data_IF_881990327019
#
_entry.id   IF_881990327019
#
_cell.length_a   1.000
_cell.length_b   1.000
_cell.length_c   1.000
_cell.angle_alpha   90.00
_cell.angle_beta   90.00
_cell.angle_gamma   90.00
#
_symmetry.space_group_name_H-M   'P 1'
#
loop_
_entity.id
_entity.type
_entity.pdbx_description
1 polymer ?
#
# COMPACT_ATOMS: atom_id res chain seq x y z
N UNK A 1 -6.30 -3.19 -35.76
CA UNK A 1 -7.33 -3.78 -34.77
C UNK A 1 -6.64 -4.36 -33.62
N UNK A 2 -5.20 -5.40 -34.17
CA UNK A 2 -4.02 -5.58 -32.99
C UNK A 2 -3.15 -4.80 -31.70
N UNK A 3 -3.34 -3.20 -32.37
CA UNK A 3 -2.66 -2.51 -31.63
C UNK A 3 -3.29 -1.84 -30.34
N UNK A 4 -4.64 -1.43 -30.92
CA UNK A 4 -5.47 -0.90 -29.95
C UNK A 4 -6.07 -2.17 -28.36
N UNK A 5 -6.05 -3.37 -28.89
CA UNK A 5 -5.94 -4.80 -27.99
C UNK A 5 -4.80 -4.45 -26.81
N UNK A 6 -3.53 -4.15 -27.62
CA UNK A 6 -2.20 -4.29 -26.72
C UNK A 6 -2.28 -3.19 -25.79
N UNK A 7 -2.83 -1.89 -26.13
CA UNK A 7 -2.39 -1.04 -25.22
C UNK A 7 -3.84 -0.73 -24.51
N UNK A 8 -5.05 -1.42 -24.69
CA UNK A 8 -6.25 -1.53 -23.86
C UNK A 8 -5.87 -2.30 -22.76
N UNK A 9 -5.15 -3.75 -23.20
CA UNK A 9 -4.22 -4.36 -22.03
C UNK A 9 -3.97 -4.17 -21.14
N UNK A 10 -2.79 -3.12 -21.39
CA UNK A 10 -1.74 -2.02 -20.43
C UNK A 10 -2.89 -1.87 -19.74
N UNK A 11 -3.56 -0.93 -19.91
CA UNK A 11 -4.58 0.46 -19.28
C UNK A 11 -5.43 -0.32 -18.49
N UNK A 12 -5.96 -1.76 -19.04
CA UNK A 12 -6.93 -2.49 -18.15
C UNK A 12 -5.58 -3.11 -17.00
N UNK A 13 -4.33 -3.39 -17.13
CA UNK A 13 -3.39 -4.04 -16.28
C UNK A 13 -3.33 -2.70 -14.63
N UNK A 14 -2.69 -1.55 -15.57
CA UNK A 14 -2.80 -0.78 -14.78
C UNK A 14 -3.38 -0.03 -13.77
N UNK A 15 -4.50 -0.20 -13.88
CA UNK A 15 -6.31 0.05 -13.92
C UNK A 15 -6.39 -1.13 -12.43
N UNK A 16 -6.06 -2.11 -12.53
CA UNK A 16 -6.41 -3.42 -11.72
C UNK A 16 -5.15 -3.66 -11.19
N UNK A 17 -3.82 -3.01 -10.97
CA UNK A 17 -2.98 -2.89 -10.66
C UNK A 17 -2.96 -1.57 -9.19
N UNK A 18 -3.52 -0.50 -9.83
CA UNK A 18 -4.17 0.24 -8.72
C UNK A 18 -5.24 0.59 -8.12
N UNK A 19 -6.38 -0.27 -8.13
CA UNK A 19 -7.62 -0.77 -7.38
C UNK A 19 -6.81 -1.77 -5.96
N UNK A 20 -5.66 -3.23 -6.89
CA UNK A 20 -5.77 -3.90 -6.27
C UNK A 20 -4.43 -3.53 -5.05
N UNK A 21 -4.17 -2.25 -5.31
CA UNK A 21 -3.17 -1.68 -4.41
C UNK A 21 -3.95 -1.78 -2.99
N UNK A 22 -5.55 -0.72 -3.36
CA UNK A 22 -6.09 -0.33 -2.37
C UNK A 22 -6.53 -1.86 -1.30
N UNK A 23 -7.21 -2.87 -2.03
CA UNK A 23 -7.13 -3.65 -1.52
C UNK A 23 -6.09 -4.62 -0.81
N UNK A 24 -5.05 -4.62 -1.13
CA UNK A 24 -3.57 -5.10 -0.50
C UNK A 24 -3.88 -5.21 0.69
N UNK A 25 -3.38 -3.42 0.49
CA UNK A 25 -3.14 -2.67 1.93
C UNK A 25 -4.18 -2.98 3.01
N UNK A 26 -5.64 -2.94 2.56
CA UNK A 26 -6.91 -3.09 3.61
C UNK A 26 -6.72 -4.32 4.39
N UNK A 27 -6.41 -5.36 3.30
CA UNK A 27 -6.24 -6.97 4.02
C UNK A 27 -5.02 -6.90 5.09
N UNK A 28 -3.84 -6.66 4.56
CA UNK A 28 -2.38 -5.76 5.22
C UNK A 28 -3.08 -5.26 6.57
N UNK A 29 -3.67 -4.09 6.28
CA UNK A 29 -4.26 -4.02 8.07
C UNK A 29 -4.85 -4.86 8.62
N UNK A 30 -5.60 -5.15 8.32
CA UNK A 30 -6.56 -6.29 8.78
C UNK A 30 -5.42 -7.46 9.65
N UNK A 31 -4.81 -7.85 8.64
CA UNK A 31 -3.94 -9.12 9.19
C UNK A 31 -3.14 -8.45 10.73
N UNK A 32 -2.39 -6.95 10.08
CA UNK A 32 -1.55 -6.41 11.51
C UNK A 32 -2.31 -6.17 12.56
N UNK A 33 -3.81 -5.92 12.38
CA UNK A 33 -4.61 -4.87 13.13
C UNK A 33 -3.75 -3.81 13.24
N UNK A 34 -4.11 -3.66 12.53
CA UNK A 34 -3.77 -1.60 12.59
C UNK A 34 -4.98 -0.70 12.08
N UNK A 35 -5.99 -1.11 12.25
CA UNK A 35 -7.31 -0.61 11.67
C UNK A 35 -7.59 0.26 13.47
N UNK A 36 -8.38 1.22 13.29
CA UNK A 36 -8.41 1.39 14.64
C UNK A 36 -9.70 2.21 14.58
N UNK A 37 -10.23 3.36 14.09
CA UNK A 37 -11.87 3.69 13.49
C UNK A 37 -12.04 3.42 12.20
N UNK A 38 -11.49 3.05 11.57
CA UNK A 38 -11.63 2.63 10.05
C UNK A 38 -11.90 3.65 9.29
N UNK A 39 -11.10 4.76 9.50
CA UNK A 39 -10.75 5.95 8.73
C UNK A 39 -9.72 6.09 7.90
N UNK A 40 -8.53 5.34 8.17
CA UNK A 40 -7.33 5.50 7.71
C UNK A 40 -8.19 4.08 6.65
N UNK A 41 -8.50 3.45 6.79
CA UNK A 41 -9.15 1.86 6.13
C UNK A 41 -10.22 2.63 4.93
N UNK A 42 -10.98 3.15 5.32
CA UNK A 42 -11.76 3.69 4.50
C UNK A 42 -11.11 4.92 3.19
N UNK A 43 -9.83 5.46 3.67
CA UNK A 43 -8.97 6.82 3.08
C UNK A 43 -8.27 6.16 1.92
N UNK A 44 -8.45 5.01 1.66
CA UNK A 44 -7.16 4.29 0.63
C UNK A 44 -7.92 4.51 -0.40
N UNK A 45 -7.43 4.84 -1.18
CA UNK A 45 -7.72 5.41 -2.37
C UNK A 45 -6.96 5.32 -3.83
N UNK A 46 -6.87 5.02 -4.60
CA UNK A 46 -6.27 5.07 -5.82
C UNK A 46 -6.82 5.50 -6.89
N UNK A 47 -5.85 6.59 -7.64
CA UNK A 47 -6.48 7.55 -8.71
C UNK A 47 -5.69 7.15 -10.36
N UNK A 48 -5.72 7.02 -10.82
CA UNK A 48 -5.27 6.88 -12.37
C UNK A 48 -6.11 7.96 -13.24
N UNK A 49 -5.23 8.95 -13.86
CA UNK A 49 -5.17 9.50 -14.82
C UNK A 49 -4.35 9.34 -15.87
N UNK A 50 -5.11 9.17 -17.05
CA UNK A 50 -4.39 8.92 -18.40
C UNK A 50 -4.34 10.09 -19.29
N UNK A 51 -2.79 10.84 -19.48
CA UNK A 51 -2.71 11.59 -20.32
C UNK A 51 -1.51 11.71 -21.13
N UNK A 52 -0.47 12.45 -21.28
CA UNK A 52 0.91 12.63 -21.87
C UNK A 52 1.42 11.96 -21.28
N UNK A 53 1.57 11.71 -20.05
CA UNK A 53 1.90 11.20 -18.67
C UNK A 53 0.93 10.47 -18.07
N UNK A 54 0.62 8.80 -18.02
CA UNK A 54 0.39 8.22 -17.12
C UNK A 54 0.93 8.53 -15.82
N UNK A 55 -0.43 8.66 -14.93
CA UNK A 55 -0.35 9.11 -13.74
C UNK A 55 -0.68 8.11 -12.36
N UNK A 56 -0.22 7.44 -11.80
CA UNK A 56 -0.97 6.74 -11.03
C UNK A 56 -0.77 7.29 -9.20
N UNK A 57 -1.70 7.39 -8.88
CA UNK A 57 -1.65 7.99 -7.36
C UNK A 57 -2.23 7.05 -6.35
N UNK A 58 -1.79 7.04 -5.55
CA UNK A 58 -2.42 6.43 -4.23
C UNK A 58 -2.64 7.14 -3.25
N UNK A 59 -3.68 7.83 -2.44
CA UNK A 59 -3.72 8.75 -1.29
C UNK A 59 -4.66 7.94 -0.35
N UNK A 60 -4.17 8.24 1.01
CA UNK A 60 -4.80 7.93 2.43
C UNK A 60 -4.24 9.03 3.39
N UNK A 61 -4.74 8.79 4.52
CA UNK A 61 -4.41 9.49 5.91
C UNK A 61 -3.35 9.62 6.13
N UNK A 62 -2.83 10.80 6.04
CA UNK A 62 -0.66 11.08 6.58
C UNK A 62 -1.18 10.14 8.12
N UNK A 63 -1.97 10.40 8.86
CA UNK A 63 -1.62 9.05 9.90
C UNK A 63 -1.56 7.73 9.77
N UNK A 64 -1.51 7.26 8.74
CA UNK A 64 -1.43 6.56 8.32
C UNK A 64 0.50 5.72 8.17
N UNK A 65 1.29 6.84 8.03
CA UNK A 65 2.46 6.65 8.30
C UNK A 65 3.10 6.73 9.67
N UNK A 66 2.25 7.13 10.28
CA UNK A 66 2.37 7.55 12.01
C UNK A 66 2.18 5.73 12.28
N UNK A 67 1.15 5.01 11.67
CA UNK A 67 0.87 3.98 11.99
C UNK A 67 1.85 3.01 11.83
N UNK A 68 2.14 3.25 10.53
CA UNK A 68 3.32 2.05 9.68
C UNK A 68 4.70 2.70 10.46
N UNK A 69 4.85 3.50 10.83
CA UNK A 69 6.26 3.55 11.98
C UNK A 69 5.78 3.24 13.12
N UNK A 70 4.74 2.96 13.79
CA UNK A 70 4.36 1.77 15.01
C UNK A 70 4.43 2.99 16.23
N UNK A 71 3.67 4.13 16.16
CA UNK A 71 3.87 5.35 17.16
C UNK A 71 2.60 4.78 18.00
N UNK A 72 1.84 3.93 17.53
CA UNK A 72 0.30 3.68 17.99
C UNK A 72 0.94 2.76 18.92
N UNK A 73 -0.51 2.43 20.10
CA UNK A 73 -0.68 2.02 21.44
C UNK A 73 -0.52 0.54 21.10
N UNK A 74 0.00 0.14 22.40
CA UNK A 74 0.54 -1.63 22.70
C UNK A 74 -0.48 -2.57 22.29
N UNK A 75 -0.15 -3.78 21.63
CA UNK A 75 -0.59 -5.02 21.80
C UNK A 75 -0.23 -6.26 22.42
N UNK A 76 -0.86 -6.90 23.56
CA UNK A 76 -0.61 -7.84 24.07
C UNK A 76 -0.31 -9.11 22.82
N UNK A 77 0.62 -9.72 22.81
CA UNK A 77 0.68 -11.47 22.49
C UNK A 77 0.71 -12.01 23.63
N UNK A 78 -0.14 -12.69 23.85
CA UNK A 78 -0.41 -14.76 24.55
C UNK A 78 0.44 -15.46 23.61
N UNK A 79 1.66 -15.99 24.45
CA UNK A 79 2.42 -17.01 24.70
C UNK A 79 1.54 -18.53 25.07
N UNK A 80 1.46 -19.01 24.33
CA UNK A 80 -0.02 -20.13 24.30
C UNK A 80 1.17 -21.61 24.86
N UNK A 81 1.15 -21.60 26.19
CA UNK A 81 1.60 -23.06 26.67
C UNK A 81 0.92 -23.43 28.32
N UNK A 82 0.49 -24.16 28.61
CA UNK A 82 -0.05 -24.70 29.83
C UNK A 82 1.02 -24.59 31.40
N UNK A 83 2.17 -24.97 31.21
CA UNK A 83 3.10 -25.22 32.26
C UNK A 83 2.90 -23.71 32.49
N UNK A 84 3.25 -22.67 31.85
CA UNK A 84 3.92 -21.41 31.60
C UNK A 84 2.87 -20.06 32.19
N UNK A 85 2.02 -20.54 32.56
CA UNK A 85 0.74 -19.24 33.44
C UNK A 85 0.68 -18.50 32.46
N UNK A 86 0.40 -18.12 30.71
CA UNK A 86 0.89 -17.74 30.30
C UNK A 86 1.13 -16.54 29.97
N UNK A 87 2.73 -15.71 30.28
CA UNK A 87 3.40 -14.48 30.53
C UNK A 87 2.84 -14.13 29.67
N UNK A 88 2.25 -13.03 29.65
CA UNK A 88 1.85 -11.82 28.65
C UNK A 88 3.27 -10.76 28.22
N UNK A 89 3.88 -11.32 27.34
CA UNK A 89 4.74 -10.50 26.62
C UNK A 89 4.62 -9.55 25.66
N UNK A 90 4.64 -8.37 26.60
CA UNK A 90 4.53 -7.14 25.77
C UNK A 90 5.90 -6.88 24.62
N UNK A 91 6.27 -7.31 23.77
CA UNK A 91 6.97 -7.24 22.52
C UNK A 91 6.64 -5.04 22.54
N UNK A 92 7.26 -4.40 23.25
CA UNK A 92 7.50 -3.27 23.29
C UNK A 92 8.62 -2.75 22.47
N UNK A 93 8.73 -1.89 20.92
CA UNK A 93 9.71 -1.95 20.26
C UNK A 93 9.64 0.07 20.55
N UNK A 94 10.18 0.54 20.79
CA UNK A 94 10.16 1.94 21.18
C UNK A 94 10.00 2.60 20.32
N UNK A 95 8.69 3.51 19.88
CA UNK A 95 8.54 4.11 18.62
C UNK A 95 9.53 4.55 17.90
N UNK A 96 9.97 4.48 16.60
CA UNK A 96 11.48 5.02 16.07
C UNK A 96 11.03 6.21 15.68
N UNK A 97 10.41 7.00 16.36
CA UNK A 97 10.57 8.40 15.87
C UNK A 97 11.32 9.36 17.49
N UNK A 98 12.11 9.85 17.24
CA UNK A 98 12.92 10.19 17.54
C UNK A 98 12.75 11.24 18.69
N UNK A 99 11.74 12.64 18.13
CA UNK A 99 10.72 13.47 18.85
C UNK A 99 10.01 13.10 19.65
N UNK A 100 9.27 11.64 19.95
CA UNK A 100 8.37 10.43 20.30
C UNK A 100 8.90 9.85 21.27
N UNK A 101 10.25 10.24 21.67
CA UNK A 101 11.01 9.66 22.73
C UNK A 101 10.64 9.13 23.92
N UNK A 102 11.51 8.38 24.72
CA UNK A 102 10.63 8.30 25.81
C UNK A 102 10.38 9.31 27.18
N UNK A 103 11.32 10.04 27.06
CA UNK A 103 11.16 11.14 28.26
C UNK A 103 10.02 12.27 27.24
N UNK A 104 9.24 12.43 26.04
CA UNK A 104 8.05 12.93 25.59
C UNK A 104 6.95 12.18 25.68
N UNK A 105 6.96 11.05 25.83
CA UNK A 105 5.73 10.05 26.43
C UNK A 105 5.74 9.81 27.45
N UNK A 106 6.86 10.24 28.40
CA UNK A 106 6.50 10.11 30.00
C UNK A 106 5.97 11.42 30.03
N UNK A 107 6.28 11.98 29.95
CA UNK A 107 5.75 13.87 30.45
C UNK A 107 4.50 14.14 29.98
N UNK A 108 3.69 13.39 28.66
CA UNK A 108 2.59 13.42 28.16
C UNK A 108 1.43 12.66 28.82
N UNK A 109 1.91 11.64 29.53
CA UNK A 109 1.31 10.36 29.99
C UNK A 109 0.71 9.34 28.67
N UNK A 110 1.70 9.53 27.77
CA UNK A 110 1.27 8.44 26.53
C UNK A 110 1.34 6.87 27.02
N UNK A 111 1.84 6.80 27.56
CA UNK A 111 1.98 5.23 28.13
C UNK A 111 0.94 4.73 28.93
N UNK A 112 0.15 5.48 29.52
CA UNK A 112 -1.02 5.04 30.43
C UNK A 112 -2.14 5.01 29.58
N UNK A 113 -3.02 3.82 29.40
CA UNK A 113 -4.11 3.41 28.73
C UNK A 113 -5.18 4.42 28.95
N UNK A 114 -6.10 5.18 28.50
CA UNK A 114 -6.78 6.44 29.22
C UNK A 114 -8.07 5.80 27.72
N UNK A 115 -9.41 6.19 28.75
CA UNK A 115 -10.31 5.57 27.71
C UNK A 115 -11.11 6.92 26.90
N UNK A 116 -11.38 6.47 25.65
CA UNK A 116 -11.12 7.88 24.73
C UNK A 116 -13.38 7.49 24.18
N UNK A 117 -13.54 8.91 23.99
CA UNK A 117 -15.52 8.51 23.90
C UNK A 117 -15.84 8.92 24.94
N UNK A 118 -17.49 8.64 24.54
CA UNK A 118 -18.21 8.98 25.32
C UNK A 118 -18.40 8.76 26.77
N UNK A 119 -19.15 8.83 27.90
CA UNK A 119 -19.15 8.10 29.20
C UNK A 119 -19.99 7.06 28.82
N UNK A 120 -21.14 6.51 28.32
CA UNK A 120 -21.73 5.83 28.30
C UNK A 120 -21.36 4.21 27.21
N UNK A 121 -20.16 4.78 26.90
CA UNK A 121 -19.56 3.89 25.87
C UNK A 121 -18.27 4.27 25.11
N UNK A 122 -16.61 3.64 24.88
CA UNK A 122 -15.64 3.88 24.28
C UNK A 122 -15.05 3.10 24.54
N UNK A 123 -13.99 3.03 24.11
CA UNK A 123 -12.72 2.34 24.29
C UNK A 123 -11.43 2.69 24.68
N UNK A 124 -10.34 1.60 25.60
CA UNK A 124 -9.28 2.18 25.73
C UNK A 124 -8.12 2.72 24.84
N UNK A 125 -7.74 3.86 25.09
CA UNK A 125 -6.60 4.13 23.53
C UNK A 125 -5.46 4.70 24.40
N UNK A 126 -4.28 4.46 23.73
CA UNK A 126 -2.66 4.60 24.48
C UNK A 126 -1.95 3.91 25.15
N UNK A 127 -1.00 3.66 25.30
CA UNK A 127 0.10 2.37 26.25
C UNK A 127 1.10 2.29 25.54
N UNK A 128 2.09 1.31 25.91
CA UNK A 128 3.60 1.28 25.58
C UNK A 128 3.41 1.26 23.63
N UNK A 129 4.33 1.63 23.10
CA UNK A 129 4.29 1.10 22.07
C UNK A 129 4.66 0.16 21.20
N UNK A 130 3.78 -0.52 20.36
CA UNK A 130 4.11 -1.74 19.92
C UNK A 130 5.32 -1.97 18.60
N UNK A 131 5.59 -0.79 18.10
CA UNK A 131 6.53 -0.71 17.04
C UNK A 131 6.14 -1.16 15.48
N UNK A 132 7.04 -0.97 15.02
CA UNK A 132 6.22 -0.89 13.35
C UNK A 132 5.81 -2.43 12.72
N UNK A 133 4.40 -1.09 12.22
CA UNK A 133 3.51 -2.47 11.29
C UNK A 133 3.62 -2.13 9.89
N UNK A 134 3.99 -2.21 9.27
CA UNK A 134 4.78 -1.68 7.69
C UNK A 134 3.47 -2.28 7.02
N UNK A 135 2.11 -1.80 6.92
CA UNK A 135 1.18 -1.83 6.04
C UNK A 135 1.28 -1.73 4.91
N UNK A 136 2.02 -0.52 4.21
CA UNK A 136 1.83 -0.26 3.26
C UNK A 136 4.03 -0.12 2.72
N UNK A 137 4.91 0.53 3.34
CA UNK A 137 6.02 0.97 2.19
C UNK A 137 6.48 0.00 1.84
N UNK A 138 7.37 -1.06 2.76
CA UNK A 138 7.98 -2.11 1.46
C UNK A 138 7.58 -2.87 1.04
N UNK A 139 5.80 -2.96 0.95
CA UNK A 139 5.19 -3.89 -0.06
C UNK A 139 4.85 -3.09 -1.64
N UNK A 140 4.56 -1.85 -0.79
CA UNK A 140 4.21 -0.91 -2.11
C UNK A 140 5.05 -0.83 -3.24
N UNK A 141 6.83 -0.73 -2.85
CA UNK A 141 7.70 -0.50 -3.31
C UNK A 141 7.99 -1.94 -4.03
N UNK A 142 7.71 -2.80 -3.26
CA UNK A 142 7.69 -3.89 -4.14
C UNK A 142 6.95 -4.30 -5.25
N UNK A 143 5.82 -3.53 -5.17
CA UNK A 143 4.30 -4.13 -6.23
C UNK A 143 4.89 -3.09 -7.54
N UNK A 144 5.64 -1.33 -7.01
CA UNK A 144 5.95 -0.54 -7.75
C UNK A 144 7.43 -1.38 -9.39
N UNK A 145 8.04 -2.17 -8.39
CA UNK A 145 9.13 -2.45 -9.16
C UNK A 145 8.25 -3.56 -10.11
N UNK A 146 7.44 -4.43 -9.62
CA UNK A 146 6.26 -5.02 -10.81
C UNK A 146 5.84 -4.76 -11.36
N UNK A 147 4.63 -3.48 -11.33
CA UNK A 147 4.87 -2.48 -12.57
C UNK A 147 5.82 -2.28 -13.47
N UNK A 148 7.10 -1.96 -12.90
CA UNK A 148 8.18 -1.21 -14.00
C UNK A 148 8.35 -2.32 -14.51
N UNK A 149 8.73 -3.92 -14.19
CA UNK A 149 9.09 -5.07 -15.09
C UNK A 149 7.41 -5.17 -16.53
N UNK A 150 6.37 -5.03 -15.48
CA UNK A 150 5.34 -5.04 -16.91
C UNK A 150 5.66 -4.34 -17.85
N UNK A 151 5.47 -3.05 -17.40
CA UNK A 151 5.84 -1.66 -18.34
C UNK A 151 6.97 -1.53 -19.30
N UNK A 152 8.36 -1.78 -19.05
CA UNK A 152 9.52 -2.50 -19.53
C UNK A 152 9.00 -3.83 -20.49
N UNK A 153 8.55 -4.89 -19.91
CA UNK A 153 8.12 -5.79 -21.06
C UNK A 153 7.40 -5.78 -21.94
N UNK A 154 6.37 -4.52 -21.84
CA UNK A 154 5.33 -4.04 -22.86
C UNK A 154 5.73 -3.18 -23.86
N UNK A 155 7.04 -2.35 -23.26
CA UNK A 155 7.50 -1.50 -24.47
C UNK A 155 8.59 -1.91 -25.01
N UNK A 156 9.22 -3.26 -24.75
CA UNK A 156 10.74 -3.92 -24.98
C UNK A 156 10.07 -4.92 -26.17
N UNK A 157 8.99 -5.68 -25.98
CA UNK A 157 8.73 -6.74 -26.53
C UNK A 157 7.57 -6.37 -27.75
N UNK A 158 5.84 -5.98 -27.33
CA UNK A 158 5.16 -5.75 -28.01
C UNK A 158 5.50 -4.70 -28.68
N UNK A 159 6.03 -3.04 -28.36
CA UNK A 159 5.99 -2.47 -28.69
C UNK A 159 7.11 -2.12 -29.95
N UNK A 160 8.36 -2.91 -29.74
CA UNK A 160 8.92 -2.97 -30.43
C UNK A 160 8.83 -4.13 -31.67
N UNK A 161 8.15 -5.15 -31.48
CA UNK A 161 7.41 -5.75 -32.65
C UNK A 161 6.47 -5.27 -33.63
N UNK A 162 5.67 -4.24 -32.68
CA UNK A 162 4.66 -3.52 -34.04
C UNK A 162 5.49 -2.84 -34.21
N UNK A 163 5.87 -1.64 -34.57
CA UNK A 163 6.71 -0.88 -34.68
C UNK A 163 7.77 -1.63 -36.04
N UNK A 164 8.32 -2.81 -36.06
CA UNK A 164 8.94 -3.54 -36.97
C UNK A 164 7.80 -4.13 -37.67
N UNK A 165 6.77 -4.29 -37.30
CA UNK A 165 5.72 -4.90 -38.73
C UNK A 165 5.18 -3.93 -39.13
N UNK A 166 4.78 -2.87 -38.98
CA UNK A 166 4.31 -1.51 -39.58
C UNK A 166 5.44 -1.24 -40.42
N UNK A 167 6.95 -1.02 -39.86
CA UNK A 167 7.97 -0.75 -41.12
C UNK A 167 8.27 -1.66 -41.78
N UNK A 168 7.96 -2.90 -42.08
CA UNK A 168 8.28 -4.03 -42.75
C UNK A 168 6.77 -4.31 -44.07
N UNK A 169 6.05 -3.93 -43.72
CA UNK A 169 4.55 -3.14 -44.50
C UNK A 169 5.03 -2.37 -44.81
N UNK A 170 5.32 -0.87 -44.56
CA UNK A 170 5.51 -0.09 -45.53
C UNK A 170 6.67 -0.28 -46.61
N UNK A 171 7.59 -0.83 -45.97
CA UNK A 171 9.15 -1.27 -46.99
C UNK A 171 8.42 -2.11 -47.94
N UNK A 172 7.55 -3.11 -47.74
CA UNK A 172 7.53 -4.33 -48.89
C UNK A 172 6.15 -3.75 -49.69
N UNK A 173 6.16 -2.43 -49.56
CA UNK A 173 5.01 -1.76 -50.21
C UNK A 173 3.20 -2.80 -50.90
N UNK A 174 3.23 -2.93 -49.32
CA UNK A 174 1.79 -3.81 -49.00
C UNK A 174 0.77 -2.61 -48.64
N UNK A 175 1.08 -1.78 -47.57
CA UNK A 175 0.56 -0.03 -47.34
C UNK A 175 0.02 0.59 -48.48
N UNK A 176 1.11 0.77 -49.78
CA UNK A 176 0.33 1.33 -50.55
C UNK A 176 -1.05 0.64 -51.30
N UNK A 177 -1.36 0.00 -51.47
CA UNK A 177 -2.63 -1.11 -51.71
C UNK A 177 -3.92 -0.74 -50.80
N UNK A 178 -3.74 -0.75 -49.94
CA UNK A 178 -4.98 -0.49 -48.76
C UNK A 178 -5.53 0.80 -49.14
N UNK A 179 -5.41 1.80 -50.07
CA UNK A 179 -5.89 3.40 -49.87
C UNK A 179 -5.97 3.20 -50.85
N UNK A 180 -6.67 2.33 -52.53
CA UNK A 180 -6.69 2.96 -53.09
C UNK A 180 -8.06 1.83 -53.43
#
# INVERSE_FOLDING_TARGET
MADQSALDDLLKYEQGWTDNMGDYWRERMERLRTIDTGALYASIKGHLEQGSVTTIEHKFLQYGIYVAAGVGPAHVWEKWTEAQGGEKIARVNEGDLEFLGKEYRAKHDMNKPKKVGPAWGGRVAGGPPIGRRDWFSQKYYASVMKLNEHEADFFGSKWNGLIASALTEIFRGIGASRNL
#
